data_IF_835163209364
#
_entry.id   IF_835163209364
#
_cell.length_a   1.000
_cell.length_b   1.000
_cell.length_c   1.000
_cell.angle_alpha   90.00
_cell.angle_beta   90.00
_cell.angle_gamma   90.00
#
_symmetry.space_group_name_H-M   'P 1'
#
loop_
_entity.id
_entity.type
_entity.pdbx_description
1 polymer ?
#
# COMPACT_ATOMS: atom_id res chain seq x y z
N UNK A 1 40.48 -0.25 -6.60
CA UNK A 1 39.78 0.54 -6.90
C UNK A 1 38.18 0.09 -5.90
N UNK A 2 37.88 1.23 -4.55
CA UNK A 2 36.88 0.88 -4.48
C UNK A 2 35.85 1.07 -5.43
N UNK A 3 35.18 -0.05 -5.45
CA UNK A 3 33.59 0.28 -6.13
C UNK A 3 32.72 0.74 -5.10
N UNK A 4 32.00 1.95 -5.92
CA UNK A 4 31.15 2.40 -5.14
C UNK A 4 29.68 2.24 -5.31
N UNK A 5 28.79 2.33 -4.68
CA UNK A 5 27.51 1.33 -4.90
C UNK A 5 26.29 2.40 -6.05
N UNK A 6 25.86 1.02 -6.58
CA UNK A 6 25.18 1.64 -7.94
C UNK A 6 24.27 2.57 -7.77
N UNK A 7 24.16 3.76 -8.39
CA UNK A 7 23.31 5.08 -8.51
C UNK A 7 22.45 4.20 -9.20
N UNK A 8 21.22 3.88 -8.32
CA UNK A 8 20.01 3.48 -8.44
C UNK A 8 19.05 4.60 -8.04
N UNK A 9 18.87 5.58 -7.42
CA UNK A 9 18.00 6.36 -6.80
C UNK A 9 16.69 6.62 -7.69
N UNK A 10 17.00 7.13 -9.12
CA UNK A 10 16.41 7.71 -9.88
C UNK A 10 15.59 6.52 -10.68
N UNK A 11 16.53 5.34 -10.88
CA UNK A 11 15.86 4.17 -11.71
C UNK A 11 15.26 3.24 -11.25
N UNK A 12 15.51 3.21 -9.91
CA UNK A 12 14.52 1.98 -9.13
C UNK A 12 13.51 1.97 -8.77
N UNK A 13 13.05 0.65 -9.95
CA UNK A 13 11.73 0.43 -10.38
C UNK A 13 10.70 -0.39 -9.24
N UNK A 14 12.21 -1.01 -8.02
CA UNK A 14 12.02 -1.98 -7.35
C UNK A 14 11.54 -1.39 -5.65
N UNK A 15 11.72 -0.17 -5.55
CA UNK A 15 10.84 0.48 -4.16
C UNK A 15 9.75 -0.13 -4.09
N UNK A 16 8.68 0.35 -3.15
CA UNK A 16 7.29 -0.26 -2.97
C UNK A 16 7.31 0.37 -1.60
N UNK A 17 5.58 0.66 -1.52
CA UNK A 17 5.39 0.74 -0.08
C UNK A 17 5.12 -0.27 0.90
N UNK A 18 5.70 -0.56 2.15
CA UNK A 18 5.72 -1.62 3.16
C UNK A 18 4.49 -2.73 3.42
N UNK A 19 3.75 -2.03 3.41
CA UNK A 19 2.44 -2.38 3.25
C UNK A 19 1.38 -3.34 2.31
N UNK A 20 2.67 -3.59 1.41
CA UNK A 20 1.59 -4.38 0.47
C UNK A 20 2.11 -6.05 0.52
N UNK A 21 0.71 -6.57 0.96
CA UNK A 21 1.12 -7.89 0.99
C UNK A 21 1.55 -8.17 2.45
N UNK A 22 2.48 -9.61 2.48
CA UNK A 22 3.04 -10.11 3.30
C UNK A 22 4.53 -9.21 2.98
N UNK A 23 5.48 -8.64 3.61
CA UNK A 23 6.22 -7.67 3.00
C UNK A 23 7.80 -8.17 4.48
N UNK A 24 8.91 -8.53 4.47
CA UNK A 24 10.00 -8.05 4.77
C UNK A 24 10.27 -6.90 5.47
N UNK A 25 9.99 -5.66 4.75
CA UNK A 25 10.15 -4.28 4.96
C UNK A 25 9.07 -4.03 6.45
N UNK A 26 7.93 -4.55 6.06
CA UNK A 26 6.73 -4.47 7.00
C UNK A 26 6.77 -4.97 8.43
N UNK A 27 7.82 -4.96 9.39
CA UNK A 27 7.48 -5.92 10.82
C UNK A 27 6.86 -4.78 11.70
N UNK A 28 6.35 -5.67 12.54
CA UNK A 28 5.53 -5.40 14.12
C UNK A 28 6.50 -6.27 14.99
N UNK A 29 6.22 -5.54 16.25
CA UNK A 29 7.11 -6.15 17.56
C UNK A 29 5.69 -6.53 18.27
N UNK A 30 6.13 -7.75 19.01
CA UNK A 30 5.06 -8.65 19.83
C UNK A 30 5.28 -8.51 21.00
N UNK A 31 4.74 -8.99 22.01
CA UNK A 31 4.86 -9.29 23.07
C UNK A 31 5.91 -10.10 23.59
N UNK A 32 6.14 -11.19 22.65
CA UNK A 32 7.05 -12.39 22.92
C UNK A 32 8.73 -11.76 23.25
N UNK A 33 8.87 -10.58 22.32
CA UNK A 33 9.56 -9.49 22.01
C UNK A 33 10.84 -10.10 20.74
N UNK A 34 9.79 -10.91 20.04
CA UNK A 34 10.28 -11.15 18.30
C UNK A 34 9.76 -9.83 17.51
N UNK A 35 10.26 -10.16 16.25
CA UNK A 35 9.64 -9.03 15.22
C UNK A 35 8.90 -9.71 14.04
N UNK A 36 7.58 -10.09 14.09
CA UNK A 36 7.10 -10.28 12.75
C UNK A 36 7.14 -10.03 11.73
N UNK A 37 6.96 -10.70 10.58
CA UNK A 37 6.30 -9.66 9.06
C UNK A 37 4.75 -10.22 9.24
N UNK A 38 3.97 -9.27 8.79
CA UNK A 38 2.97 -9.12 9.07
C UNK A 38 2.37 -8.74 7.55
N UNK A 39 0.96 -9.33 7.55
CA UNK A 39 0.14 -9.50 6.68
C UNK A 39 -0.68 -8.34 6.38
N UNK A 40 -1.11 -7.56 4.99
CA UNK A 40 -1.92 -6.19 4.99
C UNK A 40 -3.24 -6.75 3.97
N UNK A 41 -4.05 -6.86 4.53
CA UNK A 41 -5.21 -6.43 3.49
C UNK A 41 -5.35 -5.18 3.06
N UNK A 42 -6.06 -4.72 1.60
CA UNK A 42 -6.15 -6.28 0.89
C UNK A 42 -5.19 -6.80 -0.02
N UNK A 43 -4.10 -6.25 0.18
CA UNK A 43 -3.03 -7.01 -0.55
C UNK A 43 -2.81 -8.61 -0.34
N UNK A 44 -2.77 -8.76 0.50
CA UNK A 44 -2.72 -10.11 0.81
C UNK A 44 -3.75 -11.27 0.30
N UNK A 45 -5.13 -10.50 -0.23
CA UNK A 45 -6.31 -11.08 -1.16
C UNK A 45 -5.78 -11.08 -2.70
N UNK A 46 -5.57 -12.24 -3.41
CA UNK A 46 -5.61 -12.23 -4.40
C UNK A 46 -6.92 -11.84 -5.60
N UNK A 47 -8.05 -12.75 -5.11
CA UNK A 47 -9.24 -11.95 -5.98
C UNK A 47 -9.47 -10.23 -5.37
N UNK A 48 -8.89 -9.59 -5.03
CA UNK A 48 -8.80 -7.84 -4.98
C UNK A 48 -7.58 -7.47 -5.56
N UNK A 49 -6.85 -7.42 -5.10
CA UNK A 49 -5.30 -6.45 -4.84
C UNK A 49 -4.11 -7.39 -5.33
N UNK A 50 -4.07 -8.52 -4.85
CA UNK A 50 -2.87 -9.54 -4.73
C UNK A 50 -2.46 -9.63 -5.94
N UNK A 51 -3.71 -10.23 -6.77
CA UNK A 51 -3.86 -10.66 -8.11
C UNK A 51 -4.03 -10.25 -9.21
N UNK A 52 -5.85 -10.03 -8.97
CA UNK A 52 -6.39 -9.14 -9.59
C UNK A 52 -7.19 -7.76 -9.30
N UNK A 53 -8.15 -7.50 -10.26
CA UNK A 53 -7.56 -5.89 -9.39
C UNK A 53 -9.47 -5.55 -9.18
N UNK A 54 -9.84 -4.46 -8.37
CA UNK A 54 -11.30 -3.95 -8.32
C UNK A 54 -11.84 -3.74 -9.58
N UNK A 55 -13.05 -3.76 -9.83
CA UNK A 55 -14.05 -3.25 -11.08
C UNK A 55 -14.03 -1.72 -10.76
N UNK A 56 -14.44 -1.38 -11.82
CA UNK A 56 -14.80 -0.10 -12.30
C UNK A 56 -16.15 0.39 -11.31
N UNK A 57 -16.09 1.44 -10.66
CA UNK A 57 -17.00 1.62 -9.94
C UNK A 57 -17.87 2.89 -10.68
N UNK A 58 -17.83 3.44 -11.62
CA UNK A 58 -18.22 4.47 -12.53
C UNK A 58 -18.26 5.86 -11.72
N UNK A 59 -16.58 5.72 -11.32
CA UNK A 59 -16.49 7.59 -10.82
C UNK A 59 -16.36 7.14 -9.38
N UNK A 60 -16.51 5.74 -8.55
CA UNK A 60 -16.86 6.26 -6.97
C UNK A 60 -15.43 4.82 -6.84
N UNK A 61 -14.43 5.13 -6.16
CA UNK A 61 -13.78 4.29 -5.93
C UNK A 61 -13.73 4.33 -4.50
N UNK A 62 -14.19 2.81 -3.40
CA UNK A 62 -14.05 3.07 -2.29
C UNK A 62 -12.46 2.74 -1.37
N UNK A 63 -11.98 3.69 -0.90
CA UNK A 63 -10.86 3.45 0.40
C UNK A 63 -11.14 2.37 1.00
N UNK A 64 -10.06 1.46 1.33
CA UNK A 64 -10.24 -0.24 1.73
C UNK A 64 -9.31 0.25 2.22
N UNK A 65 -9.87 0.16 3.94
CA UNK A 65 -8.81 -0.05 4.86
C UNK A 65 -8.00 -1.27 5.06
N UNK A 66 -6.51 -0.55 5.28
CA UNK A 66 -5.00 -1.77 5.31
C UNK A 66 -5.19 -2.34 6.58
N UNK A 67 -5.50 -3.49 6.79
CA UNK A 67 -5.73 -4.28 7.87
C UNK A 67 -4.62 -5.21 8.05
N UNK A 68 -3.84 -4.90 9.77
CA UNK A 68 -2.92 -6.10 9.88
C UNK A 68 -3.45 -7.41 10.20
N UNK A 69 -2.46 -8.68 9.86
CA UNK A 69 -3.27 -9.58 10.14
C UNK A 69 -2.16 -10.88 10.07
N UNK A 70 -2.35 -11.89 10.91
CA UNK A 70 -1.56 -13.28 10.21
C UNK A 70 -2.58 -14.78 10.36
N UNK A 71 -1.79 -15.45 9.93
CA UNK A 71 -2.14 -16.82 10.56
C UNK A 71 -2.91 -16.86 11.71
N UNK A 72 -2.78 -15.84 13.15
CA UNK A 72 -2.86 -16.10 14.41
C UNK A 72 -4.26 -15.00 14.33
N UNK A 73 -4.60 -14.12 13.58
CA UNK A 73 -5.53 -13.10 13.49
C UNK A 73 -5.31 -11.82 12.84
N UNK A 74 -6.26 -11.05 13.35
CA UNK A 74 -6.16 -9.24 13.23
C UNK A 74 -5.55 -8.48 14.36
N UNK A 75 -4.59 -7.82 14.09
CA UNK A 75 -3.90 -7.02 14.52
C UNK A 75 -4.51 -5.40 14.64
N UNK A 76 -5.32 -4.98 14.23
CA UNK A 76 -5.71 -3.06 13.65
C UNK A 76 -5.79 -3.13 12.78
N UNK A 77 -6.03 -2.10 11.89
CA UNK A 77 -5.77 -1.15 11.06
C UNK A 77 -4.99 -0.04 10.93
N UNK A 78 -4.36 0.46 9.45
CA UNK A 78 -3.39 1.36 9.47
C UNK A 78 -4.10 2.51 9.58
N UNK A 79 -3.76 3.41 11.01
CA UNK A 79 -5.11 4.68 10.81
C UNK A 79 -4.96 5.76 9.73
N UNK A 80 -5.85 5.96 8.78
CA UNK A 80 -5.79 7.45 7.67
C UNK A 80 -4.39 6.71 6.53
N UNK A 81 -4.70 5.10 6.36
CA UNK A 81 -4.17 4.44 5.00
C UNK A 81 -4.82 3.87 4.38
N UNK A 82 -5.13 3.63 3.37
CA UNK A 82 -6.08 3.02 2.05
C UNK A 82 -5.83 2.43 1.13
N UNK A 83 -6.18 0.99 0.76
CA UNK A 83 -5.99 1.07 -0.46
C UNK A 83 -6.83 1.63 -1.39
N UNK A 84 -6.61 2.37 -2.76
CA UNK A 84 -7.39 2.67 -3.62
C UNK A 84 -7.12 2.23 -4.85
N UNK A 85 -8.15 1.84 -6.01
CA UNK A 85 -8.21 1.70 -7.12
C UNK A 85 -7.59 2.77 -8.24
N UNK A 86 -5.97 2.22 -8.71
CA UNK A 86 -5.96 3.05 -9.86
C UNK A 86 -6.43 3.41 -10.98
N UNK A 87 -7.60 2.93 -11.34
CA UNK A 87 -8.30 2.72 -12.44
C UNK A 87 -8.74 4.25 -13.20
N UNK A 88 -9.01 4.89 -12.70
CA UNK A 88 -9.07 6.44 -12.88
C UNK A 88 -8.51 7.25 -11.97
N UNK A 89 -7.83 7.43 -11.35
CA UNK A 89 -6.77 8.05 -10.07
C UNK A 89 -5.84 8.91 -11.36
N UNK A 90 -5.54 9.76 -11.25
CA UNK A 90 -4.07 11.27 -10.88
C UNK A 90 -3.12 10.62 -10.35
N UNK A 91 -2.10 10.70 -10.31
CA UNK A 91 -1.47 10.51 -8.67
C UNK A 91 -1.12 12.44 -8.54
N UNK A 92 -0.88 11.93 -7.20
CA UNK A 92 -0.92 13.18 -6.36
C UNK A 92 -2.66 13.87 -6.48
N UNK A 93 -3.56 13.09 -7.03
CA UNK A 93 -4.87 13.56 -6.84
C UNK A 93 -5.49 13.67 -5.10
N UNK A 94 -6.00 14.76 -4.74
CA UNK A 94 -7.11 14.70 -3.74
C UNK A 94 -8.79 14.18 -4.02
N UNK A 95 -9.01 13.47 -2.90
CA UNK A 95 -10.22 13.08 -2.90
C UNK A 95 -11.17 14.22 -2.69
N UNK A 96 -12.57 14.22 -3.58
CA UNK A 96 -13.07 14.72 -3.79
C UNK A 96 -13.74 16.02 -1.57
N UNK A 97 -13.40 15.41 -1.00
CA UNK A 97 -13.81 15.85 -0.02
C UNK A 97 -12.53 16.37 0.73
N UNK A 98 -11.21 16.33 0.35
CA UNK A 98 -10.19 17.18 0.53
C UNK A 98 -9.64 16.50 1.84
N UNK A 99 -9.91 15.17 2.44
CA UNK A 99 -9.27 14.44 3.46
C UNK A 99 -8.50 13.41 3.24
N UNK A 100 -7.97 13.08 1.45
CA UNK A 100 -7.66 12.15 1.52
C UNK A 100 -6.37 12.70 0.38
N UNK A 101 -5.17 12.14 0.12
CA UNK A 101 -4.07 12.31 -0.69
C UNK A 101 -4.28 10.92 -1.49
N UNK A 102 -3.75 10.95 -2.74
CA UNK A 102 -3.72 9.74 -3.71
C UNK A 102 -2.33 9.37 -3.85
N UNK A 103 -1.59 8.46 -3.42
CA UNK A 103 0.01 8.53 -4.25
C UNK A 103 0.47 7.19 -4.92
N UNK A 104 0.80 7.59 -5.67
CA UNK A 104 1.57 6.16 -6.60
C UNK A 104 2.62 5.30 -5.70
N UNK A 105 2.81 4.03 -6.22
CA UNK A 105 3.47 3.39 -5.43
C UNK A 105 4.78 2.80 -6.56
N UNK A 106 5.92 3.67 -6.49
CA UNK A 106 7.44 3.35 -7.60
C UNK A 106 7.14 3.78 -8.99
N UNK A 107 6.39 4.99 -9.18
CA UNK A 107 6.09 5.02 -10.37
C UNK A 107 5.87 4.21 -11.77
N UNK A 108 4.85 3.19 -10.51
CA UNK A 108 3.92 2.39 -12.11
C UNK A 108 2.49 2.83 -11.46
N UNK A 109 1.75 2.84 -13.01
CA UNK A 109 -0.01 3.30 -12.94
C UNK A 109 -0.67 1.92 -13.14
N UNK A 110 -0.22 1.41 -12.49
CA UNK A 110 -1.22 -0.16 -12.26
C UNK A 110 -2.48 0.53 -11.61
N UNK A 111 -3.39 -0.48 -11.51
CA UNK A 111 -5.00 -0.38 -11.08
C UNK A 111 -4.66 -0.81 -9.38
N UNK A 112 -3.68 -1.43 -9.27
CA UNK A 112 -3.05 -1.83 -7.49
C UNK A 112 -1.97 -1.00 -7.05
N UNK A 113 -1.25 0.15 -7.82
CA UNK A 113 -0.30 0.55 -7.30
C UNK A 113 -0.68 1.98 -6.87
N UNK A 114 -1.87 2.39 -6.15
CA UNK A 114 -2.44 2.99 -5.89
C UNK A 114 -2.71 3.33 -4.10
N UNK A 115 -2.27 3.74 -3.30
CA UNK A 115 -3.12 3.83 -1.17
C UNK A 115 -3.25 5.97 -1.35
N UNK A 116 -4.09 5.83 -0.78
CA UNK A 116 -5.04 6.70 0.14
C UNK A 116 -4.27 6.92 1.08
N UNK A 117 -3.90 8.36 1.83
CA UNK A 117 -3.59 8.78 2.84
C UNK A 117 -4.55 10.07 3.48
N UNK A 118 -4.74 9.68 4.50
CA UNK A 118 -5.11 10.94 5.16
C UNK A 118 -4.66 12.16 5.53
N UNK A 119 -4.89 13.02 4.92
CA UNK A 119 -4.31 14.37 5.32
C UNK A 119 -5.11 14.83 6.97
N UNK A 120 -4.15 14.93 7.71
CA UNK A 120 -4.71 15.65 8.94
C UNK A 120 -4.96 17.14 9.09
N UNK A 121 -6.13 17.61 9.20
CA UNK A 121 -6.19 18.86 9.33
C UNK A 121 -5.39 19.51 10.74
#
# INVERSE_FOLDING_TARGET
>A
MLNGATPTRFSDLSHSIPFKGNRANMRMRFNDGSWKSIECFPWNSDPLVGRAQVRDTEGSYTAIPVVLSDASGLYGELDGVFAISGFNNAVENTAANGGLVVIQDVGRTDFNDYFAMRLDS
#
